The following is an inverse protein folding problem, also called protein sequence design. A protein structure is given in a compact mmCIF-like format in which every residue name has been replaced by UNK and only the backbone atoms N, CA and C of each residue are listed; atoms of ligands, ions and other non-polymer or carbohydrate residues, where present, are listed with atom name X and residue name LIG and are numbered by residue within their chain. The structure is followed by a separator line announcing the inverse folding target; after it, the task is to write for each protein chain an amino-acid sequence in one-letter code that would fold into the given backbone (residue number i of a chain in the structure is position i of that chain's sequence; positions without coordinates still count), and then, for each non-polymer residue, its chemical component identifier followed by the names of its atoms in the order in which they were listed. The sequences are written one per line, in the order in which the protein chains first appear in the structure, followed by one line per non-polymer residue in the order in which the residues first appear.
data_IF_286554576555
#
_entry.id   IF_286554576555
#
_cell.length_a   1.000
_cell.length_b   1.000
_cell.length_c   1.000
_cell.angle_alpha   90.00
_cell.angle_beta   90.00
_cell.angle_gamma   90.00
#
_symmetry.space_group_name_H-M   'P 1'
#
loop_
_entity.id
_entity.type
_entity.pdbx_description
1 polymer ?
#
# COMPACT_ATOMS: atom_id res chain seq x y z
N UNK A 1 -10.63 -6.90 19.40
CA UNK A 1 -8.89 -6.61 19.16
C UNK A 1 -9.02 -5.77 18.13
N UNK A 2 -9.21 -5.01 17.47
CA UNK A 2 -9.51 -4.08 16.42
C UNK A 2 -7.87 -3.98 15.62
N UNK A 3 -6.90 -3.68 16.63
CA UNK A 3 -5.53 -3.65 16.29
C UNK A 3 -5.19 -4.42 15.71
N UNK A 4 -5.50 -5.97 16.23
CA UNK A 4 -4.93 -7.04 15.06
C UNK A 4 -5.60 -7.32 14.22
N UNK A 5 -6.71 -6.65 13.05
CA UNK A 5 -7.48 -5.99 12.07
C UNK A 5 -6.80 -5.19 11.70
N UNK A 6 -6.41 -4.15 12.06
CA UNK A 6 -5.68 -3.14 11.65
C UNK A 6 -4.34 -3.47 11.41
N UNK A 7 -4.03 -4.32 11.83
CA UNK A 7 -2.10 -4.27 11.58
C UNK A 7 -2.64 -5.41 10.13
N UNK A 8 -3.30 -6.92 10.06
CA UNK A 8 -3.95 -7.40 9.03
C UNK A 8 -4.08 -6.15 7.67
N UNK A 9 -5.10 -5.93 8.04
CA UNK A 9 -5.52 -4.24 6.61
C UNK A 9 -3.98 -3.94 6.21
N UNK A 10 -3.44 -3.15 7.44
CA UNK A 10 -1.89 -2.49 7.31
C UNK A 10 -0.95 -3.32 6.02
N UNK A 11 -1.00 -4.66 6.29
CA UNK A 11 0.38 -5.25 5.92
C UNK A 11 -0.74 -6.04 4.27
N UNK A 12 -1.29 -6.28 4.14
CA UNK A 12 -2.20 -6.79 3.00
C UNK A 12 -1.97 -5.16 2.15
N UNK A 13 -2.64 -4.10 2.69
CA UNK A 13 -2.68 -2.95 2.60
C UNK A 13 -0.98 -2.61 1.78
N UNK A 14 -0.35 -2.27 2.53
CA UNK A 14 1.27 -3.01 1.84
C UNK A 14 1.56 -3.48 0.73
N UNK A 15 0.93 -4.75 0.96
CA UNK A 15 1.48 -5.81 0.01
C UNK A 15 0.71 -5.59 -1.40
N UNK A 16 -0.10 -5.01 -1.41
CA UNK A 16 -0.96 -4.62 -2.50
C UNK A 16 -0.46 -3.52 -3.40
N UNK A 17 -0.29 -2.50 -2.67
CA UNK A 17 0.47 -0.94 -2.52
C UNK A 17 1.80 -1.52 -3.51
N UNK A 18 2.49 -2.37 -2.77
CA UNK A 18 3.39 -2.77 -3.73
C UNK A 18 3.81 -3.54 -4.82
N UNK A 19 2.68 -3.71 -4.97
CA UNK A 19 2.70 -5.14 -6.49
C UNK A 19 1.87 -4.00 -7.32
N UNK A 20 0.52 -3.35 -6.78
CA UNK A 20 0.31 -1.96 -8.08
C UNK A 20 1.65 -1.80 -8.76
N UNK A 21 2.26 -1.17 -7.45
CA UNK A 21 3.48 -0.06 -8.07
C UNK A 21 4.83 -1.11 -8.76
N UNK A 22 4.97 -1.96 -8.48
CA UNK A 22 5.56 -2.90 -9.04
C UNK A 22 4.86 -3.38 -10.85
N UNK A 23 3.70 -3.39 -10.77
CA UNK A 23 2.91 -4.02 -12.33
C UNK A 23 3.04 -2.25 -13.07
N UNK A 24 2.81 -1.00 -12.19
CA UNK A 24 3.25 -0.07 -12.86
C UNK A 24 5.04 0.33 -13.29
N UNK A 25 5.41 0.11 -12.52
CA UNK A 25 7.24 -0.32 -12.69
C UNK A 25 7.66 -1.39 -13.97
N UNK A 26 6.50 -2.09 -13.99
CA UNK A 26 6.89 -3.05 -15.31
C UNK A 26 6.72 -2.54 -16.86
N UNK A 27 6.19 -1.61 -16.27
CA UNK A 27 5.91 -0.59 -17.82
C UNK A 27 7.33 0.53 -18.57
N UNK A 28 8.17 0.93 -17.02
CA UNK A 28 8.75 1.78 -16.93
C UNK A 28 10.42 1.39 -17.18
N UNK A 29 11.38 1.56 -17.96
CA UNK A 29 12.61 0.95 -18.14
C UNK A 29 13.63 1.42 -16.68
N UNK A 30 13.94 0.49 -15.71
CA UNK A 30 14.79 0.87 -14.85
C UNK A 30 15.76 2.00 -14.73
N UNK A 31 16.09 2.38 -16.08
CA UNK A 31 17.36 3.18 -16.24
C UNK A 31 16.46 5.18 -15.86
N UNK A 32 15.58 5.16 -16.19
CA UNK A 32 14.22 6.13 -15.96
C UNK A 32 14.18 6.49 -14.63
N UNK A 33 14.31 5.42 -14.15
CA UNK A 33 13.63 4.92 -12.77
C UNK A 33 14.93 5.39 -11.80
N UNK A 34 16.00 5.22 -12.33
CA UNK A 34 17.60 5.63 -11.13
C UNK A 34 17.66 6.75 -11.69
N UNK A 35 16.94 7.09 -12.58
CA UNK A 35 17.37 9.08 -13.41
C UNK A 35 16.92 9.94 -12.05
N UNK A 36 15.55 9.05 -11.99
CA UNK A 36 14.41 10.51 -11.05
C UNK A 36 14.19 9.90 -10.08
N UNK A 37 15.58 10.27 -9.26
CA UNK A 37 14.93 9.98 -7.09
C UNK A 37 13.36 10.61 -6.81
N UNK A 38 13.29 11.93 -7.60
CA UNK A 38 11.60 12.07 -7.11
C UNK A 38 10.48 11.05 -7.15
N UNK A 39 10.35 10.15 -8.70
CA UNK A 39 9.83 9.47 -8.83
C UNK A 39 9.70 8.02 -7.35
N UNK A 40 10.84 7.90 -7.00
CA UNK A 40 11.32 6.64 -5.89
C UNK A 40 10.83 7.18 -4.74
N UNK A 41 10.48 8.51 -4.36
CA UNK A 41 9.24 9.14 -3.17
C UNK A 41 7.88 8.87 -3.50
N UNK A 42 7.90 9.81 -4.47
CA UNK A 42 6.23 9.52 -4.90
C UNK A 42 5.38 7.60 -5.14
N UNK A 43 6.12 6.76 -4.89
CA UNK A 43 5.84 5.79 -4.93
C UNK A 43 6.22 5.11 -3.48
N UNK A 44 7.00 5.61 -2.81
CA UNK A 44 6.97 5.42 -1.54
C UNK A 44 6.07 5.65 -0.84
N UNK A 45 5.43 7.05 -1.27
CA UNK A 45 4.42 7.49 -0.24
C UNK A 45 3.28 6.99 -1.12
N UNK A 46 3.03 6.64 -2.22
CA UNK A 46 1.97 5.85 -2.80
C UNK A 46 1.08 4.76 -1.78
N UNK A 47 2.65 3.51 -1.89
CA UNK A 47 2.50 2.63 -1.31
C UNK A 47 1.90 2.75 0.45
N UNK A 48 2.52 3.80 0.94
CA UNK A 48 1.89 3.90 1.91
C UNK A 48 0.52 4.52 2.41
N UNK A 49 -0.14 5.41 1.38
CA UNK A 49 -1.09 5.54 1.23
C UNK A 49 -2.13 4.29 0.87
N UNK A 50 -1.73 3.86 0.25
CA UNK A 50 -2.66 2.11 -0.23
C UNK A 50 -2.41 1.11 1.34
N UNK A 51 -1.57 1.66 2.06
CA UNK A 51 -1.20 0.70 3.32
C UNK A 51 -1.89 1.49 4.10
N UNK A 52 -2.13 2.46 4.30
CA UNK A 52 -2.89 3.20 5.47
C UNK A 52 -5.05 3.15 4.88
N UNK A 53 -5.01 3.45 3.92
CA UNK A 53 -6.27 3.04 3.11
C UNK A 53 -6.63 1.19 3.87
N UNK A 54 -5.63 0.27 3.71
CA UNK A 54 -6.26 -1.18 3.89
C UNK A 54 -6.18 -1.45 5.51
N UNK A 55 -5.21 -0.34 6.21
CA UNK A 55 -5.58 -0.25 7.41
C UNK A 55 -6.96 0.46 7.63
N UNK A 56 -7.01 1.11 7.54
CA UNK A 56 -8.83 1.45 7.52
C UNK A 56 -10.06 0.81 7.11
N UNK A 57 -9.77 0.39 5.43
CA UNK A 57 -10.50 -1.41 5.60
C UNK A 57 -10.65 -2.20 6.50
N UNK A 58 -9.75 -2.70 6.98
CA UNK A 58 -9.81 -3.49 8.35
C UNK A 58 -10.13 -3.13 9.67
N UNK A 59 -9.81 -1.97 9.87
CA UNK A 59 -11.08 -1.52 11.03
C UNK A 59 -12.48 -1.24 10.42
N UNK A 60 -12.58 -0.97 9.43
CA UNK A 60 -14.30 -1.01 9.25
C UNK A 60 -14.71 -2.41 9.41
N UNK A 61 -13.90 -3.17 8.71
CA UNK A 61 -14.47 -4.84 8.24
C UNK A 61 -14.91 -4.72 9.59
N UNK A 62 -13.92 -4.81 10.62
CA UNK A 62 -13.91 -5.14 11.84
C UNK A 62 -15.08 -4.69 12.62
N UNK A 63 -15.67 -3.77 12.03
CA UNK A 63 -16.10 -2.51 12.31
C UNK A 63 -17.76 -3.51 12.33
N UNK A 64 -18.08 -3.59 11.07
CA UNK A 64 -18.69 -4.39 10.41
C UNK A 64 -18.96 -5.81 11.39
N UNK A 65 -18.03 -6.83 10.87
CA UNK A 65 -18.46 -7.95 11.02
C UNK A 65 -18.56 -8.70 13.06
N UNK A 66 -18.11 -7.89 13.51
CA UNK A 66 -18.22 -7.87 15.52
C UNK A 66 -19.43 -7.02 15.88
N UNK A 67 -19.85 -6.15 14.99
CA UNK A 67 -21.47 -5.56 15.67
C UNK A 67 -22.48 -5.56 15.19
#
# INVERSE_FOLDING_TARGET
MVFVFAAIGLILGFVVGLFVINLFLRHYSSSELVKNKSLRWSYGVAVWVFAGLGAWGGVVLHGHLFI
#
